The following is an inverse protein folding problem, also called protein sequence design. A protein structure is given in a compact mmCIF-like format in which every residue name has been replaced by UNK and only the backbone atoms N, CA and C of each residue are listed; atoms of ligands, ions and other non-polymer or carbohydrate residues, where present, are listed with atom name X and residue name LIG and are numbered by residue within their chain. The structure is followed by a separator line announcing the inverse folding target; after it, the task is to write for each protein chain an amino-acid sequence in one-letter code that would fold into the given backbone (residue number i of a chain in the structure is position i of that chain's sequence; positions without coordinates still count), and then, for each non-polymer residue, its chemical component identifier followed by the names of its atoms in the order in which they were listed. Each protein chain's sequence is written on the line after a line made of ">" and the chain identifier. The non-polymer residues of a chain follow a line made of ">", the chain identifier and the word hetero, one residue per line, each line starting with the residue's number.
data_IF_973043426987
#
_entry.id   IF_973043426987
#
_cell.length_a   1.000
_cell.length_b   1.000
_cell.length_c   1.000
_cell.angle_alpha   90.00
_cell.angle_beta   90.00
_cell.angle_gamma   90.00
#
_symmetry.space_group_name_H-M   'P 1'
#
loop_
_entity.id
_entity.type
_entity.pdbx_description
1 polymer ?
#
# COMPACT_ATOMS: atom_id res chain seq x y z
N UNK A 1 7.33 0.78 17.68
CA UNK A 1 6.25 0.39 17.71
C UNK A 1 5.46 0.79 16.72
N UNK A 2 4.56 0.28 15.85
CA UNK A 2 3.82 0.81 14.56
C UNK A 2 3.15 1.94 14.85
N UNK A 3 2.54 3.41 14.37
CA UNK A 3 1.47 3.84 14.83
C UNK A 3 1.27 4.54 13.87
N UNK A 4 -0.62 3.90 13.75
CA UNK A 4 -1.45 4.87 12.85
C UNK A 4 -2.27 6.30 13.68
N UNK A 5 -2.14 7.04 13.05
CA UNK A 5 -2.92 7.95 12.97
C UNK A 5 -3.88 8.91 12.10
N UNK A 6 -5.20 9.16 12.43
CA UNK A 6 -6.40 9.47 11.43
C UNK A 6 -6.42 11.32 11.88
N UNK A 7 -6.31 11.88 11.13
CA UNK A 7 -6.44 13.18 10.94
C UNK A 7 -7.39 13.84 9.82
N UNK A 8 -8.53 14.53 9.85
CA UNK A 8 -9.51 15.38 9.37
C UNK A 8 -9.16 16.71 9.45
N UNK A 9 -9.19 17.47 7.77
CA UNK A 9 -8.94 18.97 7.53
C UNK A 9 -9.89 19.71 8.43
N UNK A 10 -9.40 20.75 9.11
CA UNK A 10 -10.33 21.54 9.88
C UNK A 10 -11.44 22.17 8.99
N UNK A 11 -11.52 21.94 8.23
CA UNK A 11 -12.59 22.46 7.21
C UNK A 11 -13.55 21.11 6.64
N UNK A 12 -12.94 19.87 6.86
CA UNK A 12 -13.52 18.54 6.44
C UNK A 12 -13.86 18.33 5.57
N UNK A 13 -13.01 18.61 4.68
CA UNK A 13 -12.14 18.46 2.94
C UNK A 13 -12.02 17.26 2.46
N UNK A 14 -11.09 16.53 3.54
CA UNK A 14 -10.28 15.79 3.68
C UNK A 14 -9.58 14.69 5.24
N UNK A 15 -9.85 13.28 4.63
CA UNK A 15 -9.05 12.32 5.28
C UNK A 15 -8.21 11.68 5.36
N UNK A 16 -7.54 11.83 6.32
CA UNK A 16 -5.98 11.70 5.80
C UNK A 16 -5.53 10.17 7.27
N UNK A 17 -5.07 9.43 6.31
CA UNK A 17 -4.25 7.99 7.88
C UNK A 17 -2.93 8.10 7.30
N UNK A 18 -2.23 7.88 8.24
CA UNK A 18 -0.67 8.01 8.32
C UNK A 18 -0.46 6.84 9.22
N UNK A 19 0.30 5.77 8.28
CA UNK A 19 1.30 4.79 9.37
C UNK A 19 2.70 4.82 9.14
N UNK A 20 3.46 5.12 10.47
CA UNK A 20 4.68 4.26 11.00
C UNK A 20 4.86 3.03 11.09
N UNK A 21 4.97 2.27 9.68
CA UNK A 21 5.09 1.28 9.40
C UNK A 21 6.39 0.20 9.88
N UNK A 22 7.68 1.22 9.97
CA UNK A 22 9.42 0.23 10.50
C UNK A 22 9.22 -0.76 10.57
N UNK A 23 9.01 -1.46 12.31
CA UNK A 23 8.88 -2.51 13.26
C UNK A 23 8.46 -3.45 11.97
N UNK A 24 6.91 -3.40 11.56
CA UNK A 24 6.42 -4.25 10.67
C UNK A 24 7.02 -4.90 9.72
N UNK A 25 7.66 -4.10 9.10
CA UNK A 25 8.04 -4.58 7.91
C UNK A 25 9.66 -4.93 7.85
N UNK A 26 10.21 -4.26 9.00
CA UNK A 26 11.44 -5.08 9.31
C UNK A 26 10.81 -6.52 9.96
N UNK A 27 10.05 -6.78 10.69
CA UNK A 27 9.81 -8.09 11.03
C UNK A 27 9.25 -8.89 9.37
N UNK A 28 8.57 -8.13 8.51
CA UNK A 28 8.28 -9.16 7.39
C UNK A 28 9.58 -9.74 6.88
N UNK A 29 10.84 -8.55 6.97
CA UNK A 29 12.06 -8.70 6.28
C UNK A 29 12.62 -9.99 6.68
N UNK A 30 12.81 -9.71 8.33
CA UNK A 30 13.84 -10.77 9.28
C UNK A 30 12.72 -12.08 8.91
N UNK A 31 11.51 -12.34 8.50
CA UNK A 31 10.89 -13.57 8.71
C UNK A 31 11.25 -14.34 7.03
N UNK A 32 10.82 -13.21 5.94
CA UNK A 32 11.07 -13.67 4.93
C UNK A 32 12.55 -13.58 4.04
N UNK A 33 13.28 -13.08 4.56
CA UNK A 33 14.88 -12.70 4.16
C UNK A 33 14.76 -12.38 2.96
N UNK A 34 14.03 -10.93 2.65
CA UNK A 34 13.43 -10.43 1.45
C UNK A 34 14.86 -10.29 0.58
N UNK A 35 15.22 -9.87 -0.86
CA UNK A 35 16.49 -8.77 -1.01
C UNK A 35 15.90 -7.03 -0.95
N UNK A 36 16.87 -6.12 -0.95
CA UNK A 36 15.80 -4.58 -0.47
C UNK A 36 14.76 -4.21 -1.51
N UNK A 37 14.92 -4.44 -2.97
CA UNK A 37 13.59 -4.05 -3.71
C UNK A 37 12.43 -5.03 -3.38
N UNK A 38 12.48 -6.36 -3.07
CA UNK A 38 11.28 -6.70 -2.92
C UNK A 38 10.48 -6.10 -0.82
N UNK A 39 11.58 -6.19 -0.23
CA UNK A 39 11.66 -5.07 1.44
C UNK A 39 10.32 -4.29 0.83
N UNK A 40 11.29 -3.24 -0.22
CA UNK A 40 10.36 -1.72 -0.49
C UNK A 40 9.30 -2.70 -1.27
N UNK A 41 8.91 -3.16 -2.11
CA UNK A 41 7.69 -3.79 -2.59
C UNK A 41 6.62 -4.44 -1.60
N UNK A 42 6.84 -5.41 -1.11
CA UNK A 42 6.23 -6.02 0.26
C UNK A 42 5.94 -5.17 1.32
N UNK A 43 6.78 -3.85 1.58
CA UNK A 43 6.70 -2.95 3.14
C UNK A 43 5.93 -2.21 2.45
N UNK A 44 5.52 -1.51 0.91
CA UNK A 44 4.52 -0.60 0.54
C UNK A 44 3.25 -0.82 0.75
N UNK A 45 3.36 -2.56 0.12
CA UNK A 45 1.51 -3.40 0.15
C UNK A 45 1.29 -3.43 1.49
N UNK A 46 2.48 -3.61 2.46
CA UNK A 46 1.31 -4.05 3.75
C UNK A 46 1.41 -3.06 4.50
N UNK A 47 1.98 -1.72 4.53
CA UNK A 47 1.93 -0.27 4.72
C UNK A 47 0.46 -0.10 4.15
N UNK A 48 0.33 0.22 2.95
CA UNK A 48 -1.25 0.36 2.75
C UNK A 48 -2.28 -0.55 2.93
N UNK A 49 -2.38 -1.91 3.03
CA UNK A 49 -3.16 -2.96 2.94
C UNK A 49 -3.72 -2.60 4.81
N UNK A 50 -2.54 -2.67 5.65
CA UNK A 50 -3.26 -1.82 7.13
C UNK A 50 -3.56 -1.01 7.39
N UNK A 51 -3.30 0.39 6.23
CA UNK A 51 -4.20 1.54 6.40
C UNK A 51 -5.42 1.11 5.94
N UNK A 52 -6.16 0.31 4.75
CA UNK A 52 -7.13 -0.31 4.37
C UNK A 52 -7.96 -1.22 5.43
N UNK A 53 -7.00 -1.56 5.97
CA UNK A 53 -8.21 -2.66 6.83
C UNK A 53 -8.17 -1.71 8.54
N UNK A 54 -7.53 -0.72 9.37
CA UNK A 54 -8.09 -0.09 10.54
C UNK A 54 -9.29 0.80 9.77
N UNK A 55 -9.65 1.13 7.93
CA UNK A 55 -10.68 1.83 7.88
C UNK A 55 -11.93 1.09 8.09
N UNK A 56 -11.78 -0.18 7.98
CA UNK A 56 -12.82 -0.86 8.07
C UNK A 56 -13.71 -1.25 9.39
N UNK A 57 -15.22 -0.87 9.86
CA UNK A 57 -15.99 -1.26 11.10
C UNK A 57 -16.25 -2.02 11.57
N UNK A 58 -16.35 -3.78 10.59
CA UNK A 58 -16.36 -4.68 11.67
C UNK A 58 -15.66 -5.31 12.17
N UNK A 59 -15.95 -6.54 13.39
CA UNK A 59 -14.68 -6.96 13.91
C UNK A 59 -14.10 -7.99 13.35
N UNK A 60 -14.99 -8.44 12.57
CA UNK A 60 -14.18 -9.88 11.88
C UNK A 60 -13.90 -9.55 10.41
N UNK A 61 -14.16 -8.09 10.17
CA UNK A 61 -13.64 -7.45 8.74
C UNK A 61 -12.40 -7.70 8.08
N UNK A 62 -11.90 -8.04 7.03
CA UNK A 62 -10.34 -7.80 6.76
C UNK A 62 -10.46 -7.66 5.23
N UNK A 63 -9.02 -7.37 4.86
CA UNK A 63 -8.89 -6.84 3.35
C UNK A 63 -7.52 -7.60 2.79
N UNK A 64 -7.36 -8.30 2.07
CA UNK A 64 -6.59 -8.59 1.06
C UNK A 64 -6.34 -7.93 -0.31
N UNK A 65 -4.84 -7.55 -0.21
CA UNK A 65 -4.54 -6.47 -1.32
C UNK A 65 -3.44 -7.47 -1.68
N UNK A 66 -3.64 -7.77 -3.11
CA UNK A 66 -2.88 -8.56 -4.17
C UNK A 66 -2.27 -7.60 -5.51
N UNK A 67 -1.21 -7.61 -5.40
CA UNK A 67 -0.67 -7.03 -6.77
C UNK A 67 0.65 -7.98 -7.60
N UNK A 68 -0.03 -8.24 -8.73
CA UNK A 68 0.88 -9.17 -9.69
C UNK A 68 0.89 -8.48 -10.99
N UNK A 69 2.18 -8.01 -11.62
CA UNK A 69 2.26 -7.27 -12.79
C UNK A 69 3.11 -8.02 -13.75
N UNK A 70 3.54 -9.75 -13.81
CA UNK A 70 4.35 -10.53 -14.25
C UNK A 70 6.08 -10.08 -14.19
N UNK A 71 5.85 -9.21 -12.89
CA UNK A 71 7.43 -8.97 -12.76
C UNK A 71 8.01 -9.75 -12.22
N UNK A 72 9.40 -10.06 -11.58
CA UNK A 72 10.31 -11.85 -11.34
C UNK A 72 10.18 -11.49 -9.72
N UNK A 73 9.30 -10.70 -8.82
CA UNK A 73 9.23 -10.58 -7.76
C UNK A 73 7.65 -12.18 -7.73
N UNK A 74 7.28 -11.96 -8.56
CA UNK A 74 5.83 -12.46 -8.95
C UNK A 74 4.68 -11.80 -8.56
N UNK A 75 3.97 -12.77 -7.45
CA UNK A 75 2.90 -12.13 -6.22
C UNK A 75 3.28 -11.51 -5.28
N UNK A 76 3.02 -10.60 -4.97
CA UNK A 76 2.78 -10.01 -3.84
C UNK A 76 1.85 -9.77 -3.25
N UNK A 77 1.17 -9.82 -1.95
CA UNK A 77 -0.23 -10.28 -1.31
C UNK A 77 0.16 -9.77 -0.09
N UNK A 78 -1.00 -8.75 0.47
CA UNK A 78 -1.17 -8.57 2.16
C UNK A 78 -2.36 -8.90 2.47
N UNK A 79 -2.64 -8.77 3.92
CA UNK A 79 -3.90 -9.37 4.88
C UNK A 79 -4.15 -7.95 6.12
N UNK A 80 -5.01 -7.48 5.82
CA UNK A 80 -5.13 -6.97 7.41
C UNK A 80 -6.43 -7.01 8.08
N UNK A 81 -6.31 -6.95 9.25
CA UNK A 81 -7.81 -6.74 9.74
C UNK A 81 -8.20 -5.75 10.15
N UNK A 82 -9.10 -5.58 11.01
CA UNK A 82 -9.70 -3.89 11.31
C UNK A 82 -9.17 -3.26 12.40
N UNK A 83 -8.30 -4.14 12.47
CA UNK A 83 -6.68 -3.18 13.77
C UNK A 83 -5.68 -3.00 13.15
N UNK A 84 -5.51 -3.31 11.79
CA UNK A 84 -4.54 -3.25 11.21
C UNK A 84 -3.32 -3.47 11.16
N UNK A 85 -3.83 -4.88 11.94
CA UNK A 85 -2.43 -5.85 12.17
C UNK A 85 -2.84 -6.09 10.41
N UNK A 86 -1.56 -6.58 10.15
CA UNK A 86 -0.98 -7.28 8.56
C UNK A 86 0.11 -8.34 8.67
N UNK A 87 -0.64 -9.32 7.49
CA UNK A 87 0.58 -10.17 7.18
C UNK A 87 0.76 -10.20 5.63
N UNK A 88 2.07 -10.12 5.36
CA UNK A 88 2.41 -9.85 3.95
C UNK A 88 3.15 -11.40 3.41
N UNK A 89 2.99 -11.77 2.17
CA UNK A 89 3.98 -12.68 1.67
C UNK A 89 4.29 -12.53 0.15
N UNK A 90 5.72 -12.58 -0.64
CA UNK A 90 5.59 -12.25 -1.87
C UNK A 90 5.80 -13.40 -2.17
N UNK A 91 6.40 -13.96 -3.75
CA UNK A 91 6.22 -15.45 -4.58
C UNK A 91 7.71 -15.37 -4.30
N UNK A 92 8.66 -14.17 -4.67
CA UNK A 92 9.88 -14.56 -4.89
C UNK A 92 10.26 -13.70 -4.25
N UNK A 93 11.21 -14.05 -2.60
CA UNK A 93 11.88 -13.20 -1.67
C UNK A 93 13.02 -12.28 -2.19
N UNK A 94 13.70 -13.19 -3.07
CA UNK A 94 15.02 -12.51 -3.49
C UNK A 94 14.91 -11.93 -5.31
N UNK A 95 15.48 -11.23 -5.05
CA UNK A 95 14.99 -10.87 -6.40
C UNK A 95 16.42 -9.34 -6.84
N UNK A 96 17.53 -9.69 -7.73
CA UNK A 96 18.41 -9.26 -8.32
C UNK A 96 18.00 -8.33 -9.19
N UNK A 97 18.23 -7.00 -8.76
CA UNK A 97 17.91 -6.14 -9.75
C UNK A 97 18.76 -4.63 -9.93
N UNK A 98 19.23 -4.02 -11.00
CA UNK A 98 19.83 -2.51 -10.77
C UNK A 98 19.34 -1.49 -9.95
N UNK A 99 19.07 -0.37 -9.60
CA UNK A 99 19.23 0.46 -9.70
C UNK A 99 18.52 1.47 -10.07
N UNK A 100 17.00 1.72 -10.22
CA UNK A 100 16.51 2.74 -11.64
C UNK A 100 17.37 3.79 -12.07
N UNK A 101 17.00 4.61 -12.61
CA UNK A 101 17.55 5.67 -13.51
C UNK A 101 17.64 6.93 -12.60
N UNK A 102 17.23 7.20 -11.76
CA UNK A 102 16.82 7.88 -10.45
C UNK A 102 17.90 7.47 -9.43
N UNK A 103 18.42 6.13 -9.70
CA UNK A 103 19.54 5.70 -8.44
C UNK A 103 18.65 5.31 -7.14
N UNK A 104 17.34 5.01 -7.02
CA UNK A 104 16.41 4.70 -6.09
C UNK A 104 16.12 2.56 -6.42
N UNK A 105 15.78 1.85 -5.35
CA UNK A 105 15.50 0.91 -5.77
C UNK A 105 14.22 1.10 -6.91
N UNK A 106 14.25 -0.22 -7.99
CA UNK A 106 13.43 -0.77 -8.93
C UNK A 106 12.17 -1.57 -8.55
N UNK A 107 11.39 -0.59 -7.75
CA UNK A 107 10.41 -1.51 -7.84
C UNK A 107 9.37 -1.99 -8.57
N UNK A 108 8.88 -1.19 -9.31
CA UNK A 108 8.43 -1.39 -10.90
C UNK A 108 8.84 -2.39 -11.43
N UNK A 109 10.03 -2.64 -11.57
CA UNK A 109 10.55 -3.60 -12.50
C UNK A 109 10.79 -5.16 -11.46
N UNK A 110 10.58 -4.59 -10.13
CA UNK A 110 10.57 -6.41 -9.29
C UNK A 110 8.62 -6.32 -9.60
N UNK A 111 7.99 -5.94 -9.65
CA UNK A 111 6.74 -6.25 -9.82
C UNK A 111 5.74 -6.05 -11.06
N UNK A 112 6.54 -5.68 -11.78
CA UNK A 112 6.01 -5.46 -13.04
C UNK A 112 4.81 -4.45 -13.09
N UNK A 113 4.28 -4.00 -14.69
CA UNK A 113 3.13 -3.45 -14.93
C UNK A 113 2.33 -4.20 -15.90
N UNK A 114 2.64 -5.84 -16.27
CA UNK A 114 1.60 -6.33 -17.23
C UNK A 114 0.72 -7.17 -15.91
N UNK A 115 -0.36 -6.42 -15.93
CA UNK A 115 -0.98 -7.25 -14.98
C UNK A 115 -2.36 -6.12 -13.80
N UNK A 116 -2.51 -7.03 -12.43
CA UNK A 116 -3.46 -6.21 -11.49
C UNK A 116 -3.37 -6.52 -10.26
N UNK A 117 -4.02 -5.06 -9.63
CA UNK A 117 -3.88 -4.98 -8.42
C UNK A 117 -5.42 -5.23 -8.41
N UNK A 118 -5.71 -6.21 -7.24
CA UNK A 118 -6.79 -6.92 -6.51
C UNK A 118 -7.12 -6.64 -5.01
N UNK A 119 -8.42 -5.98 -4.44
CA UNK A 119 -8.40 -5.43 -3.18
C UNK A 119 -10.21 -6.29 -2.96
N UNK A 120 -10.05 -7.46 -2.29
CA UNK A 120 -11.39 -8.16 -1.82
C UNK A 120 -11.09 -7.83 -0.22
N UNK A 121 -12.59 -7.04 0.17
CA UNK A 121 -12.50 -6.61 1.43
C UNK A 121 -14.04 -7.77 1.67
N UNK A 122 -13.95 -8.33 2.87
CA UNK A 122 -14.22 -9.55 3.00
C UNK A 122 -14.88 -8.61 4.69
N UNK A 123 -16.11 -8.41 5.00
CA UNK A 123 -17.09 -7.98 6.06
C UNK A 123 -17.19 -8.90 7.41
N UNK A 124 -17.09 -9.93 6.85
CA UNK A 124 -17.31 -11.09 8.24
C UNK A 124 -18.86 -11.44 7.71
N UNK A 125 -20.35 -10.73 6.88
CA UNK A 125 -21.02 -11.71 6.32
C UNK A 125 -21.31 -11.17 4.93
N UNK A 126 -22.11 -12.30 4.59
CA UNK A 126 -22.70 -12.54 2.69
C UNK A 126 -21.28 -12.31 1.90
N UNK A 127 -21.17 -12.16 1.02
CA UNK A 127 -20.05 -12.47 0.17
C UNK A 127 -19.07 -11.22 0.09
N UNK A 128 -17.61 -11.07 0.35
CA UNK A 128 -16.62 -10.45 0.07
C UNK A 128 -16.88 -9.60 -1.16
N UNK A 129 -16.63 -8.20 -0.68
CA UNK A 129 -16.48 -7.33 -1.94
C UNK A 129 -14.87 -7.57 -2.69
N UNK A 130 -15.49 -7.58 -3.81
CA UNK A 130 -13.89 -7.56 -4.97
C UNK A 130 -13.73 -6.57 -5.93
N UNK A 131 -12.73 -6.27 -5.69
CA UNK A 131 -12.17 -4.62 -6.92
C UNK A 131 -10.80 -4.48 -7.56
N UNK A 132 -10.71 -4.76 -8.57
CA UNK A 132 -9.81 -5.33 -9.45
C UNK A 132 -9.45 -4.04 -10.52
N UNK A 133 -8.20 -3.80 -10.42
CA UNK A 133 -7.79 -2.45 -11.34
C UNK A 133 -6.53 -2.45 -12.30
N UNK A 134 -6.37 -2.12 -13.62
CA UNK A 134 -4.74 -3.04 -14.44
C UNK A 134 -3.92 -2.27 -13.36
N UNK A 135 -2.58 -2.95 -13.46
CA UNK A 135 -1.36 -1.63 -12.55
C UNK A 135 -0.99 -0.80 -13.54
N UNK A 136 -0.98 0.60 -13.11
CA UNK A 136 -0.98 1.67 -13.73
C UNK A 136 0.75 1.99 -13.54
N UNK A 137 1.31 1.95 -12.66
CA UNK A 137 2.87 1.64 -12.42
C UNK A 137 3.32 1.14 -11.88
N UNK A 138 3.34 0.40 -10.96
CA UNK A 138 4.14 -0.92 -10.63
C UNK A 138 4.99 -0.70 -9.33
N UNK A 139 4.56 0.91 -8.90
CA UNK A 139 5.18 1.47 -7.42
C UNK A 139 4.36 1.64 -7.00
N UNK A 140 3.14 0.45 -6.12
CA UNK A 140 2.32 0.16 -5.36
C UNK A 140 1.74 1.50 -5.19
N UNK A 141 2.32 2.41 -4.99
CA UNK A 141 1.59 3.78 -4.19
C UNK A 141 0.50 4.22 -5.21
N UNK A 142 0.92 4.51 -6.51
CA UNK A 142 -0.10 4.84 -7.50
C UNK A 142 -1.43 4.07 -7.87
N UNK A 143 -0.75 2.79 -8.03
CA UNK A 143 -1.52 1.79 -8.25
C UNK A 143 -2.78 1.40 -7.24
N UNK A 144 -2.40 1.63 -6.13
CA UNK A 144 -3.28 2.23 -4.97
C UNK A 144 -4.20 3.11 -4.90
N UNK A 145 -3.76 4.04 -5.14
CA UNK A 145 -4.47 5.51 -5.39
C UNK A 145 -5.53 5.15 -7.10
N UNK A 146 -4.70 4.74 -7.86
CA UNK A 146 -5.95 4.78 -8.88
C UNK A 146 -6.67 3.39 -8.59
N UNK A 147 -6.67 2.13 -7.69
CA UNK A 147 -7.60 1.25 -7.56
C UNK A 147 -9.09 2.43 -6.27
N UNK A 148 -8.82 3.03 -5.78
CA UNK A 148 -9.62 3.72 -4.67
C UNK A 148 -10.22 4.97 -5.48
N UNK A 149 -9.49 5.51 -7.06
CA UNK A 149 -10.09 6.51 -8.04
C UNK A 149 -10.77 5.49 -8.76
N UNK A 150 -10.83 4.58 -9.53
CA UNK A 150 -11.61 4.19 -10.36
C UNK A 150 -12.60 3.08 -9.84
N UNK A 151 -12.42 2.39 -8.42
CA UNK A 151 -12.97 1.12 -8.09
C UNK A 151 -14.14 1.84 -6.81
N UNK A 152 -13.79 2.64 -5.96
CA UNK A 152 -14.25 3.08 -5.22
C UNK A 152 -14.98 4.66 -5.53
N UNK A 153 -14.88 5.25 -6.76
CA UNK A 153 -14.71 6.25 -6.66
C UNK A 153 -14.46 7.75 -5.63
N UNK A 154 -13.25 7.64 -5.13
CA UNK A 154 -12.94 8.12 -4.01
C UNK A 154 -11.63 8.81 -4.56
N UNK A 155 -11.12 9.82 -4.70
CA UNK A 155 -10.52 11.05 -5.11
C UNK A 155 -9.13 10.60 -3.95
N UNK A 156 -8.14 9.78 -4.21
CA UNK A 156 -7.08 9.64 -3.38
C UNK A 156 -5.39 9.40 -3.47
N UNK A 157 -4.91 9.99 -2.66
CA UNK A 157 -3.73 10.26 -2.95
C UNK A 157 -3.04 8.97 -1.88
N UNK A 158 -2.26 8.14 -1.80
CA UNK A 158 -1.57 7.44 -1.50
C UNK A 158 0.33 7.46 -1.46
N UNK A 159 0.94 8.02 -0.18
CA UNK A 159 2.33 8.16 -0.92
C UNK A 159 2.99 6.80 0.07
N UNK A 160 4.05 6.29 -0.37
CA UNK A 160 4.53 5.19 0.52
C UNK A 160 6.12 5.04 0.13
N UNK A 161 6.89 4.57 1.57
CA UNK A 161 8.36 4.59 1.24
C UNK A 161 8.26 3.59 2.48
N UNK A 162 9.46 3.10 2.31
CA UNK A 162 10.55 2.07 2.15
C UNK A 162 11.99 2.29 2.30
N UNK A 163 12.51 2.62 3.15
CA UNK A 163 14.19 3.26 3.27
C UNK A 163 14.67 1.78 3.94
N UNK A 164 15.64 0.75 2.92
CA UNK A 164 16.86 -0.25 3.09
C UNK A 164 18.41 0.43 3.50
N UNK A 165 18.95 -0.19 4.66
CA UNK A 165 20.21 -0.18 4.59
C UNK A 165 21.06 -1.01 3.60
N UNK A 166 22.27 -0.48 3.89
CA UNK A 166 23.25 -1.46 3.28
C UNK A 166 23.32 -2.70 3.34
N UNK A 167 23.12 -2.85 4.64
CA UNK A 167 23.28 -4.11 5.21
C UNK A 167 21.93 -5.18 5.33
N UNK A 168 20.90 -4.59 4.76
CA UNK A 168 19.32 -5.54 3.86
C UNK A 168 18.27 -4.54 5.18
N UNK A 169 18.78 -4.12 6.27
CA UNK A 169 17.54 -3.69 7.53
C UNK A 169 16.75 -2.79 7.32
N UNK A 170 15.63 -2.71 7.40
CA UNK A 170 14.53 -1.25 7.15
C UNK A 170 15.15 -0.42 8.09
N UNK A 171 15.41 0.90 7.88
CA UNK A 171 15.86 2.06 8.37
C UNK A 171 14.72 2.39 8.70
N UNK A 172 13.56 2.84 7.80
CA UNK A 172 12.41 3.80 7.90
C UNK A 172 11.33 3.15 7.22
N UNK A 173 10.04 2.67 7.30
CA UNK A 173 8.86 1.96 6.46
C UNK A 173 7.45 3.18 7.13
N UNK A 174 7.04 3.23 6.24
CA UNK A 174 5.22 4.34 6.37
C UNK A 174 4.67 5.15 5.29
N UNK A 175 3.73 5.56 5.43
CA UNK A 175 3.27 5.94 4.59
C UNK A 175 1.84 6.83 5.02
N UNK A 176 1.26 7.59 4.24
CA UNK A 176 -0.24 7.74 3.55
C UNK A 176 -1.40 7.48 3.00
N UNK A 177 -2.48 7.31 3.56
CA UNK A 177 -3.78 7.28 2.80
C UNK A 177 -4.62 8.80 2.65
N UNK A 178 -4.49 10.02 1.90
CA UNK A 178 -5.67 10.69 1.81
C UNK A 178 -6.59 10.68 1.02
N UNK A 179 -7.63 11.04 1.60
CA UNK A 179 -8.91 10.93 0.93
C UNK A 179 -10.11 12.20 0.69
N UNK A 180 -10.68 12.58 -0.39
CA UNK A 180 -11.64 13.75 -0.50
C UNK A 180 -12.51 13.20 -0.23
N UNK A 181 -13.54 14.22 1.17
CA UNK A 181 -14.69 13.61 1.58
C UNK A 181 -16.05 14.33 0.95
N UNK A 182 -17.01 14.06 0.62
CA UNK A 182 -18.23 14.38 -0.03
C UNK A 182 -18.47 16.30 0.36
N UNK A 183 -18.26 17.32 -0.62
CA UNK A 183 -18.22 18.62 -0.46
C UNK A 183 -16.94 19.37 -0.25
N UNK A 184 -16.05 18.61 -0.85
CA UNK A 184 -14.78 18.84 -0.89
C UNK A 184 -14.74 20.11 -2.35
N UNK A 185 -14.36 21.69 -2.47
CA UNK A 185 -14.60 22.44 -3.09
C UNK A 185 -12.78 21.86 -4.17
N UNK A 186 -13.39 22.65 -5.06
CA UNK A 186 -12.34 22.47 -6.66
C UNK A 186 -10.49 22.47 -5.93
N UNK A 187 -10.55 23.62 -5.47
CA UNK A 187 -9.36 24.19 -4.34
C UNK A 187 -8.24 23.36 -3.83
N UNK A 188 -9.39 22.16 -3.13
CA UNK A 188 -8.96 21.50 -1.83
C UNK A 188 -8.80 19.85 -3.02
N UNK A 189 -9.36 19.83 -4.02
CA UNK A 189 -9.17 19.11 -5.45
C UNK A 189 -7.81 19.27 -5.56
N UNK A 190 -7.00 20.05 -5.97
CA UNK A 190 -5.94 20.58 -6.88
C UNK A 190 -5.03 20.69 -6.19
N UNK A 191 -5.37 20.69 -4.79
CA UNK A 191 -4.13 20.93 -3.78
C UNK A 191 -3.85 19.62 -3.49
N UNK A 192 -4.59 18.69 -3.22
CA UNK A 192 -4.45 17.25 -2.88
C UNK A 192 -3.73 16.41 -4.11
N UNK A 193 -4.14 16.50 -5.34
CA UNK A 193 -3.67 16.15 -6.52
C UNK A 193 -2.54 16.55 -7.01
N UNK A 194 -1.96 17.19 -6.56
CA UNK A 194 -0.45 18.17 -7.23
C UNK A 194 0.65 17.85 -5.54
N UNK A 195 0.22 17.01 -4.96
CA UNK A 195 1.19 16.94 -4.25
C UNK A 195 2.08 15.42 -4.47
#
# INVERSE_FOLDING_TARGET
>A
MGKLVTMIASDGSCLCHCLDSTDMVAKAEQIHQTSAVVTAALGRLMTATSIMGAVLKGEDSSVTVRIGGKGPAGVVIAVADNQGNVRGYVTNPVVELPLNQHGKLDVKGAVGTDGFLSVIKDFGFGEPYVGQVPIISGEIAEDVSNYYAVSEQLPTVCALGVLVNPDLTVRAAGGYVAQLLPGADDASIDRLEKT
#
